data_IF_835776075403
#
_entry.id   IF_835776075403
#
_cell.length_a   1.000
_cell.length_b   1.000
_cell.length_c   1.000
_cell.angle_alpha   90.00
_cell.angle_beta   90.00
_cell.angle_gamma   90.00
#
_symmetry.space_group_name_H-M   'P 1'
#
loop_
_entity.id
_entity.type
_entity.pdbx_description
1 polymer ?
#
# COMPACT_ATOMS: atom_id res chain seq x y z
N UNK A 1 8.59 32.04 -23.46
CA UNK A 1 7.75 30.85 -22.75
C UNK A 1 9.43 30.57 -22.18
N UNK A 2 9.69 30.57 -21.03
CA UNK A 2 10.75 29.95 -20.21
C UNK A 2 11.68 29.17 -21.14
N UNK A 3 13.36 29.99 -21.34
CA UNK A 3 14.71 29.33 -21.50
C UNK A 3 15.18 28.42 -20.50
N UNK A 4 14.40 27.64 -20.62
CA UNK A 4 14.52 26.20 -19.79
C UNK A 4 15.55 25.48 -20.48
N UNK A 5 16.75 25.66 -20.52
CA UNK A 5 17.44 24.57 -20.32
C UNK A 5 17.35 23.27 -20.52
N UNK A 6 18.31 22.09 -20.31
CA UNK A 6 18.05 21.14 -19.88
C UNK A 6 19.12 21.09 -18.76
N UNK A 7 18.70 19.85 -17.29
CA UNK A 7 19.57 20.28 -16.18
C UNK A 7 20.73 18.94 -16.34
N UNK A 8 21.78 18.83 -15.77
CA UNK A 8 23.35 17.68 -16.25
C UNK A 8 22.44 16.48 -15.89
N UNK A 9 21.31 16.42 -15.14
CA UNK A 9 21.08 15.17 -14.66
C UNK A 9 19.95 14.40 -16.03
N UNK A 10 19.37 15.19 -16.72
CA UNK A 10 18.68 15.28 -17.51
C UNK A 10 18.86 15.09 -19.12
N UNK A 11 20.12 15.04 -19.34
CA UNK A 11 21.61 15.08 -20.13
C UNK A 11 21.66 13.71 -19.72
N UNK A 12 22.55 13.36 -18.96
CA UNK A 12 22.86 12.13 -18.03
C UNK A 12 22.14 10.80 -18.15
N UNK A 13 21.08 11.31 -17.63
CA UNK A 13 19.54 10.19 -17.84
C UNK A 13 19.36 9.77 -19.55
N UNK A 14 19.57 10.82 -20.35
CA UNK A 14 19.01 11.01 -22.20
C UNK A 14 20.21 9.96 -22.65
N UNK A 15 21.47 10.62 -22.06
CA UNK A 15 22.96 9.74 -22.56
C UNK A 15 22.76 7.92 -21.98
N UNK A 16 22.23 7.92 -21.23
CA UNK A 16 22.27 6.62 -20.21
C UNK A 16 21.37 5.92 -20.74
N UNK A 17 20.19 6.26 -21.50
CA UNK A 17 18.86 5.69 -21.77
C UNK A 17 18.02 5.62 -20.65
N UNK A 18 17.82 5.84 -19.62
CA UNK A 18 16.90 5.92 -18.45
C UNK A 18 16.04 7.09 -18.60
N UNK A 19 16.21 8.36 -19.38
CA UNK A 19 15.05 9.22 -19.27
C UNK A 19 13.60 9.34 -19.90
N UNK A 20 13.03 9.47 -18.54
CA UNK A 20 11.85 9.02 -18.65
C UNK A 20 10.71 9.99 -20.11
N UNK A 21 11.45 11.27 -20.14
CA UNK A 21 11.06 12.13 -21.34
C UNK A 21 11.71 12.00 -22.37
N UNK A 22 11.98 11.09 -22.87
CA UNK A 22 13.09 10.96 -24.11
C UNK A 22 13.07 11.67 -25.27
N UNK A 23 11.22 11.24 -26.11
CA UNK A 23 11.37 12.13 -27.00
C UNK A 23 11.02 13.62 -26.34
N UNK A 24 10.29 14.36 -25.46
CA UNK A 24 10.45 15.54 -25.12
C UNK A 24 11.96 16.10 -25.53
N UNK A 25 12.71 15.51 -24.72
CA UNK A 25 14.66 15.43 -24.74
C UNK A 25 14.46 16.07 -26.31
N UNK A 26 14.45 14.74 -27.27
CA UNK A 26 14.60 15.12 -28.32
C UNK A 26 14.19 16.16 -29.56
N UNK A 27 12.91 16.60 -28.89
CA UNK A 27 12.44 17.88 -29.80
C UNK A 27 12.85 19.10 -28.78
N UNK A 28 13.40 18.94 -27.44
CA UNK A 28 13.83 20.13 -27.62
C UNK A 28 15.41 20.08 -27.63
N UNK A 29 16.27 19.34 -28.17
CA UNK A 29 17.85 19.35 -28.76
C UNK A 29 17.72 19.85 -29.98
N UNK A 30 16.50 19.20 -30.66
CA UNK A 30 15.97 19.74 -32.31
C UNK A 30 15.96 21.39 -32.25
N UNK A 31 15.11 21.77 -31.14
CA UNK A 31 15.05 23.49 -31.16
C UNK A 31 16.57 24.55 -30.46
N UNK A 32 17.26 23.41 -29.42
CA UNK A 32 17.79 24.12 -29.17
C UNK A 32 19.74 24.00 -28.72
N UNK A 33 20.55 24.49 -29.59
CA UNK A 33 21.90 24.92 -29.68
C UNK A 33 22.95 24.04 -28.66
N UNK A 34 22.27 25.20 -27.45
CA UNK A 34 22.94 24.86 -26.50
C UNK A 34 23.49 23.81 -25.82
N UNK A 35 21.74 23.16 -25.60
CA UNK A 35 21.94 21.81 -24.99
C UNK A 35 22.72 20.88 -25.82
N UNK A 36 22.64 21.06 -26.98
CA UNK A 36 23.01 20.01 -28.41
C UNK A 36 24.01 20.17 -28.24
N UNK A 37 24.90 20.54 -27.85
CA UNK A 37 26.94 21.32 -27.62
C UNK A 37 26.86 20.85 -26.38
N UNK A 38 25.88 20.69 -25.12
CA UNK A 38 26.12 19.81 -23.82
C UNK A 38 26.11 18.32 -24.05
N UNK A 39 24.83 18.04 -24.42
CA UNK A 39 24.82 16.26 -25.06
C UNK A 39 26.34 16.05 -25.81
N UNK A 40 26.77 16.57 -26.80
CA UNK A 40 27.97 16.15 -27.79
C UNK A 40 29.16 16.31 -26.80
N UNK A 41 29.04 17.52 -26.05
CA UNK A 41 30.36 17.37 -25.13
C UNK A 41 30.53 16.49 -23.84
N UNK A 42 29.47 15.90 -23.53
CA UNK A 42 28.97 14.22 -22.58
C UNK A 42 29.08 13.07 -23.49
N UNK A 43 28.98 12.70 -25.28
CA UNK A 43 29.42 11.76 -25.80
C UNK A 43 30.77 11.68 -25.94
N UNK A 44 31.70 13.03 -26.14
CA UNK A 44 32.77 13.08 -26.14
C UNK A 44 33.51 12.63 -25.12
N UNK A 45 33.21 12.71 -24.19
CA UNK A 45 34.14 12.11 -22.79
C UNK A 45 33.47 10.57 -22.49
N UNK A 46 32.47 10.33 -23.26
CA UNK A 46 32.02 9.32 -22.69
C UNK A 46 32.81 8.39 -23.79
N UNK A 47 33.02 8.64 -25.19
CA UNK A 47 33.99 7.92 -26.38
C UNK A 47 35.58 7.85 -25.21
N UNK A 48 35.86 9.11 -24.90
CA UNK A 48 37.33 9.07 -24.16
C UNK A 48 37.32 8.35 -23.30
N UNK A 49 36.55 7.88 -22.17
CA UNK A 49 36.47 6.84 -21.15
C UNK A 49 35.91 5.42 -21.72
N UNK A 50 35.75 5.59 -23.03
CA UNK A 50 35.52 3.93 -23.30
C UNK A 50 36.75 3.58 -23.76
N UNK A 51 37.64 4.53 -24.61
CA UNK A 51 38.56 4.31 -25.24
C UNK A 51 40.11 4.12 -23.82
N UNK A 52 39.52 4.98 -22.85
CA UNK A 52 40.94 4.83 -21.50
C UNK A 52 41.17 3.51 -21.26
N UNK A 53 39.69 2.94 -20.86
CA UNK A 53 39.38 1.42 -20.06
C UNK A 53 39.80 0.14 -21.08
N UNK A 54 41.05 -0.68 -21.15
CA UNK A 54 40.38 -1.89 -21.61
C UNK A 54 39.43 -2.52 -20.92
N UNK A 55 38.52 -3.37 -21.55
CA UNK A 55 37.52 -4.15 -20.84
C UNK A 55 37.87 -5.08 -20.05
N UNK A 56 38.24 -4.86 -18.50
CA UNK A 56 38.61 -5.67 -17.43
C UNK A 56 38.32 -7.11 -17.75
N UNK A 57 38.34 -8.11 -18.03
CA UNK A 57 38.14 -9.18 -17.93
C UNK A 57 37.22 -10.00 -16.87
N UNK A 58 36.39 -10.11 -16.62
CA UNK A 58 35.88 -10.24 -15.94
C UNK A 58 35.69 -12.01 -15.05
N UNK A 59 35.61 -12.68 -13.89
CA UNK A 59 35.53 -13.61 -14.18
C UNK A 59 34.10 -14.16 -14.07
N UNK A 60 34.19 -15.65 -14.53
CA UNK A 60 32.70 -15.89 -15.31
C UNK A 60 31.56 -16.07 -13.99
N UNK A 61 32.31 -16.12 -12.93
CA UNK A 61 31.05 -15.93 -11.61
C UNK A 61 31.30 -15.04 -11.12
N UNK A 62 31.38 -13.55 -11.83
CA UNK A 62 31.32 -11.80 -11.24
C UNK A 62 29.88 -11.04 -10.84
N UNK A 63 29.15 -12.20 -11.72
CA UNK A 63 27.97 -11.08 -11.87
C UNK A 63 27.29 -12.01 -10.73
N UNK A 64 27.38 -13.86 -10.11
CA UNK A 64 26.82 -14.64 -9.16
C UNK A 64 27.15 -13.78 -8.27
N UNK A 65 28.61 -13.70 -8.13
CA UNK A 65 29.46 -13.05 -6.64
C UNK A 65 28.62 -11.65 -6.48
N UNK A 66 28.12 -11.16 -7.18
CA UNK A 66 27.60 -9.52 -6.62
C UNK A 66 26.58 -10.02 -6.65
N UNK A 67 25.43 -10.33 -6.98
CA UNK A 67 24.08 -11.07 -6.73
C UNK A 67 23.81 -11.41 -5.53
N UNK A 68 24.78 -12.07 -5.53
CA UNK A 68 24.72 -13.23 -4.18
C UNK A 68 25.22 -12.20 -3.03
N UNK A 69 25.66 -11.06 -2.78
CA UNK A 69 25.96 -10.18 -2.44
C UNK A 69 25.00 -8.60 -1.84
N UNK A 70 23.69 -8.44 -2.49
CA UNK A 70 22.96 -8.00 -2.83
C UNK A 70 21.71 -8.49 -1.54
N UNK A 71 21.36 -7.18 -0.79
CA UNK A 71 20.31 -8.00 0.25
C UNK A 71 19.24 -8.31 -0.59
N UNK A 72 18.45 -9.71 -1.07
CA UNK A 72 17.65 -9.71 -1.14
C UNK A 72 16.62 -8.95 -1.58
N UNK A 73 15.81 -8.38 -2.51
CA UNK A 73 14.46 -7.69 -2.54
C UNK A 73 13.72 -8.26 -2.00
N UNK A 74 13.06 -8.34 -0.66
CA UNK A 74 11.92 -8.92 0.56
C UNK A 74 12.46 -8.17 1.26
N UNK A 75 12.78 -7.24 1.49
CA UNK A 75 12.55 -6.10 2.88
C UNK A 75 11.16 -5.63 2.94
N UNK A 76 10.74 -5.10 2.20
CA UNK A 76 9.23 -4.50 2.45
C UNK A 76 7.66 -5.58 2.35
N UNK A 77 8.58 -6.64 1.69
CA UNK A 77 7.08 -7.94 2.01
C UNK A 77 7.09 -8.60 2.88
N UNK A 78 8.54 -9.40 3.55
CA UNK A 78 8.88 -9.39 4.39
C UNK A 78 8.65 -9.28 5.72
N UNK A 79 8.90 -8.17 6.06
CA UNK A 79 8.14 -7.22 6.99
C UNK A 79 7.25 -6.94 7.19
N UNK A 80 6.00 -6.73 6.28
CA UNK A 80 4.69 -6.74 6.21
C UNK A 80 3.97 -8.29 6.94
N UNK A 81 5.09 -9.17 6.70
CA UNK A 81 4.72 -10.82 6.95
C UNK A 81 5.43 -10.87 8.51
N UNK A 82 6.00 -9.87 9.07
CA UNK A 82 5.67 -10.35 10.40
C UNK A 82 4.15 -10.22 11.00
N UNK A 83 3.95 -11.43 11.79
CA UNK A 83 2.96 -11.27 12.41
C UNK A 83 2.72 -9.50 13.57
N UNK A 84 1.94 -8.41 13.02
CA UNK A 84 2.01 -8.09 13.82
C UNK A 84 1.52 -8.74 15.38
N UNK A 85 2.45 -8.48 16.35
CA UNK A 85 1.84 -8.37 17.82
C UNK A 85 0.54 -7.45 18.07
N UNK A 86 0.09 -6.76 17.28
CA UNK A 86 -0.90 -5.62 17.81
C UNK A 86 -2.40 -5.99 16.56
N UNK A 87 -2.08 -7.69 16.15
CA UNK A 87 -3.44 -8.11 16.28
C UNK A 87 -4.73 -8.25 17.34
N UNK A 88 -4.30 -7.56 18.72
CA UNK A 88 -4.97 -7.18 19.96
C UNK A 88 -5.46 -6.07 19.97
N UNK A 89 -4.68 -4.96 18.94
CA UNK A 89 -5.04 -3.36 18.65
C UNK A 89 -6.13 -3.26 17.95
N UNK A 90 -6.06 -4.17 16.66
CA UNK A 90 -6.86 -3.62 15.81
C UNK A 90 -8.48 -4.63 16.10
N UNK A 91 -8.25 -5.76 16.63
CA UNK A 91 -9.50 -6.60 16.93
C UNK A 91 -10.07 -5.70 18.50
N UNK A 92 -9.39 -5.00 19.18
CA UNK A 92 -9.83 -4.02 20.13
C UNK A 92 -10.39 -2.62 19.61
N UNK A 93 -9.53 -2.53 19.04
CA UNK A 93 -10.19 -1.23 17.96
C UNK A 93 -11.53 -1.79 17.51
N UNK A 94 -11.64 -2.47 16.87
CA UNK A 94 -13.10 -3.35 15.93
C UNK A 94 -14.16 -3.05 17.37
N UNK A 95 -14.07 -4.19 18.10
CA UNK A 95 -14.87 -4.11 19.30
C UNK A 95 -15.04 -2.97 20.18
N UNK A 96 -14.10 -1.77 20.07
CA UNK A 96 -14.72 -0.32 20.81
C UNK A 96 -15.72 -0.09 20.11
N UNK A 97 -15.05 0.28 18.59
CA UNK A 97 -16.27 0.85 17.53
C UNK A 97 -17.31 0.13 17.74
N UNK A 98 -17.71 -1.16 17.31
CA UNK A 98 -18.85 -1.99 17.87
C UNK A 98 -19.65 -1.75 19.15
N UNK A 99 -19.11 -1.54 20.28
CA UNK A 99 -19.46 -0.91 21.86
C UNK A 99 -19.69 0.05 21.02
N UNK A 100 -18.89 0.94 20.86
CA UNK A 100 -19.71 2.60 20.65
C UNK A 100 -21.15 2.47 19.81
N UNK A 101 -21.00 1.94 18.81
CA UNK A 101 -21.69 1.94 17.97
C UNK A 101 -23.85 1.69 18.78
N UNK A 102 -23.05 0.10 19.87
CA UNK A 102 -24.28 -0.51 20.35
C UNK A 102 -24.74 0.60 21.37
N UNK A 103 -23.88 1.33 22.13
CA UNK A 103 -23.86 2.45 23.24
C UNK A 103 -25.34 3.25 22.65
N UNK A 104 -24.55 3.79 21.03
CA UNK A 104 -25.16 5.02 20.67
C UNK A 104 -26.81 4.71 19.93
N UNK A 105 -26.57 3.65 19.44
CA UNK A 105 -28.15 3.24 18.35
C UNK A 105 -28.95 2.56 19.50
N UNK A 106 -28.87 2.01 20.93
CA UNK A 106 -29.70 1.02 21.62
C UNK A 106 -30.22 1.99 22.77
N UNK A 107 -32.01 1.76 22.59
CA UNK A 107 -32.48 2.85 23.80
C UNK A 107 -31.93 2.39 25.22
N UNK A 108 -31.80 3.64 25.57
CA UNK A 108 -30.91 3.22 27.25
C UNK A 108 -31.66 2.64 28.60
N UNK A 109 -33.21 2.43 28.00
CA UNK A 109 -33.67 1.20 28.73
C UNK A 109 -33.18 0.08 28.38
N UNK A 110 -32.96 -0.67 27.51
CA UNK A 110 -32.13 -1.84 27.51
C UNK A 110 -31.09 -1.63 27.96
N UNK A 111 -30.20 -0.59 28.12
CA UNK A 111 -28.72 -1.03 28.96
C UNK A 111 -29.08 -1.49 30.60
N UNK A 112 -30.02 -0.65 30.89
CA UNK A 112 -30.55 -1.15 32.57
C UNK A 112 -30.62 -2.32 32.65
N UNK A 113 -31.55 -3.22 31.45
CA UNK A 113 -32.06 -4.61 31.85
C UNK A 113 -30.93 -5.68 31.02
N UNK A 114 -30.01 -5.30 31.10
CA UNK A 114 -28.52 -5.77 30.47
C UNK A 114 -27.60 -5.73 31.87
N UNK A 115 -27.60 -4.75 31.84
CA UNK A 115 -26.93 -4.73 33.53
C UNK A 115 -27.30 -4.77 34.76
N UNK A 116 -28.35 -5.17 35.03
CA UNK A 116 -29.09 -6.31 35.75
C UNK A 116 -28.92 -7.45 35.89
N UNK A 117 -29.13 -7.93 34.53
CA UNK A 117 -28.93 -8.88 33.87
C UNK A 117 -27.12 -9.71 34.58
N UNK A 118 -26.88 -8.63 33.84
CA UNK A 118 -25.09 -8.79 34.04
C UNK A 118 -24.63 -9.16 35.81
N UNK A 119 -24.93 -8.05 36.08
CA UNK A 119 -24.68 -8.42 37.64
C UNK A 119 -25.80 -8.70 38.69
N UNK A 120 -26.54 -9.34 38.48
CA UNK A 120 -27.23 -10.58 38.94
C UNK A 120 -27.12 -11.70 38.43
N UNK A 121 -25.92 -12.32 37.82
CA UNK A 121 -25.59 -12.91 37.26
C UNK A 121 -23.93 -13.64 37.76
N UNK A 122 -24.33 -13.27 38.87
CA UNK A 122 -22.56 -13.51 40.11
C UNK A 122 -23.50 -14.85 40.33
N UNK A 123 -24.65 -15.37 40.78
CA UNK A 123 -24.68 -16.46 41.11
C UNK A 123 -25.62 -17.45 40.12
N UNK A 124 -25.01 -18.45 40.01
CA UNK A 124 -25.69 -19.66 39.16
C UNK A 124 -26.47 -19.25 37.92
N UNK A 125 -26.43 -20.24 36.98
CA UNK A 125 -27.58 -20.96 35.91
C UNK A 125 -27.16 -19.84 34.62
N UNK A 126 -26.52 -20.85 33.44
CA UNK A 126 -26.47 -20.46 32.47
C UNK A 126 -27.76 -20.42 31.30
N UNK A 127 -28.95 -20.88 31.89
CA UNK A 127 -29.86 -20.62 31.08
C UNK A 127 -31.17 -19.64 31.23
N UNK A 128 -30.78 -18.36 31.87
CA UNK A 128 -30.83 -17.24 31.97
C UNK A 128 -31.12 -16.19 31.38
N UNK A 129 -29.15 -16.47 31.07
CA UNK A 129 -28.68 -15.81 30.44
C UNK A 129 -29.07 -15.68 28.76
N UNK A 130 -29.29 -17.66 28.51
CA UNK A 130 -29.96 -17.72 27.33
C UNK A 130 -31.12 -16.79 26.88
N UNK A 131 -31.78 -16.79 28.08
CA UNK A 131 -33.17 -16.45 27.23
C UNK A 131 -33.43 -15.15 27.46
N UNK A 132 -32.17 -13.92 28.30
CA UNK A 132 -32.15 -13.35 28.10
C UNK A 132 -32.27 -12.15 26.73
N UNK A 133 -30.48 -13.50 26.33
CA UNK A 133 -29.90 -13.33 24.79
C UNK A 133 -31.02 -13.03 23.66
N UNK A 134 -31.91 -14.29 23.75
CA UNK A 134 -32.78 -14.69 22.72
C UNK A 134 -34.27 -13.50 22.72
N UNK A 135 -34.39 -13.06 24.40
CA UNK A 135 -34.85 -12.19 24.33
C UNK A 135 -35.27 -10.60 23.79
N UNK A 136 -33.77 -10.45 24.04
CA UNK A 136 -33.12 -9.09 23.77
C UNK A 136 -32.83 -9.35 21.80
N UNK A 137 -32.24 -10.25 21.16
CA UNK A 137 -32.55 -10.76 20.06
C UNK A 137 -33.92 -10.73 19.20
N UNK A 138 -35.13 -10.88 20.06
CA UNK A 138 -36.28 -10.81 19.25
C UNK A 138 -36.94 -9.83 19.62
N UNK A 139 -36.70 -9.00 20.42
CA UNK A 139 -36.98 -7.23 20.75
C UNK A 139 -36.27 -6.53 20.27
N UNK A 140 -34.92 -6.80 19.49
CA UNK A 140 -34.51 -6.24 18.02
C UNK A 140 -35.56 -5.90 17.08
N UNK A 141 -36.25 -5.14 17.01
CA UNK A 141 -36.76 -5.19 15.71
C UNK A 141 -35.64 -4.73 14.65
N UNK A 142 -34.62 -5.09 14.47
CA UNK A 142 -33.34 -4.95 13.50
C UNK A 142 -34.28 -4.47 12.24
N UNK A 143 -34.36 -2.96 12.02
CA UNK A 143 -34.61 -2.11 11.35
C UNK A 143 -34.26 -3.20 9.76
N UNK A 144 -34.35 -3.09 8.72
CA UNK A 144 -33.89 -3.54 7.58
C UNK A 144 -32.97 -2.51 6.92
N UNK A 145 -33.08 -1.52 7.45
CA UNK A 145 -31.98 -0.17 7.28
C UNK A 145 -30.77 -0.42 8.20
N UNK A 146 -30.59 -0.69 9.37
CA UNK A 146 -29.46 -1.59 9.66
C UNK A 146 -28.57 -2.52 8.84
N UNK A 147 -29.20 -3.69 8.39
CA UNK A 147 -28.70 -4.59 7.70
C UNK A 147 -27.99 -4.22 5.99
N UNK A 148 -28.70 -3.16 5.65
CA UNK A 148 -28.57 -2.35 4.78
C UNK A 148 -27.02 -2.08 4.74
N UNK A 149 -26.91 -0.64 5.98
CA UNK A 149 -25.76 -0.07 6.19
C UNK A 149 -24.81 -0.91 6.63
N UNK A 150 -24.67 -1.98 7.13
CA UNK A 150 -23.86 -2.85 7.50
C UNK A 150 -23.17 -3.78 6.58
N UNK A 151 -24.12 -4.02 5.94
CA UNK A 151 -23.73 -4.65 4.31
C UNK A 151 -22.93 -4.01 3.16
N UNK A 152 -23.61 -2.77 2.84
CA UNK A 152 -23.15 -1.31 2.49
C UNK A 152 -21.71 -1.24 2.76
N UNK A 153 -21.26 -1.15 3.78
CA UNK A 153 -20.34 -1.26 4.97
C UNK A 153 -18.95 -1.83 4.20
N UNK A 154 -19.56 -3.44 4.17
CA UNK A 154 -18.29 -4.86 4.32
C UNK A 154 -18.17 -4.31 2.86
N UNK A 155 -19.05 -4.27 1.57
CA UNK A 155 -19.36 -4.31 0.37
C UNK A 155 -18.09 -2.96 0.25
N UNK A 156 -18.33 -1.78 0.84
CA UNK A 156 -17.42 -0.73 0.62
C UNK A 156 -16.00 -1.06 0.44
N UNK A 157 -15.69 -1.47 1.80
CA UNK A 157 -14.12 -1.82 2.14
C UNK A 157 -13.22 -3.04 1.30
N UNK A 158 -14.45 -4.24 1.35
CA UNK A 158 -13.78 -5.43 0.14
C UNK A 158 -13.92 -4.64 -1.00
N UNK A 159 -14.74 -3.35 -1.63
CA UNK A 159 -14.29 -2.61 -2.88
C UNK A 159 -12.96 -1.75 -2.69
N UNK A 160 -12.43 -1.25 -1.91
CA UNK A 160 -12.03 -0.49 -1.34
C UNK A 160 -10.23 -1.40 -1.51
N UNK A 161 -10.33 -2.46 -0.90
CA UNK A 161 -9.04 -3.68 -0.79
C UNK A 161 -8.37 -4.43 -2.20
N UNK A 162 -9.87 -4.94 -2.95
CA UNK A 162 -10.28 -4.92 -4.10
C UNK A 162 -9.39 -4.18 -4.94
N UNK A 163 -9.60 -2.91 -5.40
CA UNK A 163 -9.00 -1.55 -6.10
C UNK A 163 -7.32 -1.61 -5.88
N UNK A 164 -7.37 -1.66 -4.91
CA UNK A 164 -5.61 -1.50 -4.32
C UNK A 164 -5.32 -2.86 -4.45
N UNK A 165 -5.53 -3.84 -4.46
CA UNK A 165 -4.65 -5.12 -4.52
C UNK A 165 -4.13 -5.35 -6.37
N UNK A 166 -5.96 -4.88 -6.89
CA UNK A 166 -6.02 -5.04 -8.41
C UNK A 166 -4.79 -3.53 -9.25
N UNK A 167 -4.93 -2.57 -8.44
CA UNK A 167 -3.80 -1.66 -8.94
C UNK A 167 -1.79 -2.37 -9.03
N UNK A 168 -2.06 -3.23 -7.84
CA UNK A 168 -0.76 -3.38 -7.40
C UNK A 168 -0.04 -4.26 -8.50
N UNK A 169 -0.81 -4.94 -8.76
CA UNK A 169 -0.78 -6.44 -9.83
C UNK A 169 0.07 -6.14 -11.22
N UNK A 170 -1.04 -4.92 -11.85
CA UNK A 170 -0.52 -4.04 -12.74
C UNK A 170 0.58 -3.60 -13.21
N UNK A 171 1.09 -3.23 -11.81
CA UNK A 171 2.38 -2.47 -11.65
C UNK A 171 3.82 -3.50 -11.65
N UNK A 172 3.31 -4.51 -11.69
CA UNK A 172 4.45 -5.76 -11.43
C UNK A 172 4.08 -6.35 -12.62
N UNK A 173 3.77 -5.97 -13.38
CA UNK A 173 3.50 -6.92 -15.47
C UNK A 173 4.18 -6.39 -16.29
N UNK A 174 4.44 -4.59 -15.65
CA UNK A 174 4.84 -3.41 -16.61
C UNK A 174 6.57 -3.73 -16.48
N UNK A 175 7.07 -4.10 -15.31
CA UNK A 175 8.60 -4.14 -15.36
C UNK A 175 9.04 -6.15 -15.62
N UNK A 176 8.12 -6.56 -15.88
CA UNK A 176 8.54 -8.09 -17.14
C UNK A 176 8.37 -7.97 -18.24
N UNK A 177 8.42 -6.89 -19.29
CA UNK A 177 7.72 -6.62 -20.31
C UNK A 177 8.91 -6.27 -21.31
#
# INVERSE_FOLDING_TARGET
>A
MTDQHLRDEQVQAFLDGTAVDSPAIEAHLASCPRCRAAVEGYRRLYAGLATASEPAALSVDFADRVMARLPEPGGFRAQLRRPLAGEGIFAFAAFAALVAAAIFFIKPSLWHDLFQGLFKSSGSTNQQVAKTAAGVLESLKISPELFTAVILTIIAIGLIDWIVTRRRTHHTAVHLA
#
